data_IF_600577792761
#
_entry.id   IF_600577792761
#
_cell.length_a   1.000
_cell.length_b   1.000
_cell.length_c   1.000
_cell.angle_alpha   90.00
_cell.angle_beta   90.00
_cell.angle_gamma   90.00
#
_symmetry.space_group_name_H-M   'P 1'
#
loop_
_entity.id
_entity.type
_entity.pdbx_description
1 polymer ?
#
# COMPACT_ATOMS: atom_id res chain seq x y z
N UNK A 1 -8.47 5.71 -31.19
CA UNK A 1 -8.53 5.24 -29.63
C UNK A 1 -9.61 5.65 -29.10
N UNK A 2 -10.12 5.67 -28.49
CA UNK A 2 -11.97 5.77 -28.23
C UNK A 2 -11.14 6.73 -26.67
N UNK A 3 -12.10 7.93 -26.90
CA UNK A 3 -11.92 8.87 -26.10
C UNK A 3 -13.47 8.57 -25.20
N UNK A 4 -12.89 8.59 -23.54
CA UNK A 4 -14.31 8.25 -22.43
C UNK A 4 -14.91 9.43 -23.08
N UNK A 5 -16.56 9.44 -22.81
CA UNK A 5 -17.45 10.45 -22.65
C UNK A 5 -17.53 11.39 -21.31
N UNK A 6 -17.39 10.33 -20.39
CA UNK A 6 -17.00 10.62 -18.78
C UNK A 6 -15.90 10.54 -17.96
N UNK A 7 -15.61 11.22 -17.50
CA UNK A 7 -14.37 10.48 -16.15
C UNK A 7 -14.78 11.02 -14.58
N UNK A 8 -15.10 9.70 -14.18
CA UNK A 8 -15.55 9.75 -12.61
C UNK A 8 -14.58 9.88 -11.60
N UNK A 9 -14.42 10.99 -10.80
CA UNK A 9 -13.19 10.93 -9.56
C UNK A 9 -14.41 10.41 -8.36
N UNK A 10 -13.87 9.35 -7.57
CA UNK A 10 -14.20 9.62 -6.47
C UNK A 10 -13.99 10.11 -5.13
N UNK A 11 -14.85 10.91 -4.33
CA UNK A 11 -14.45 12.11 -3.74
C UNK A 11 -14.68 11.43 -1.92
N UNK A 12 -14.65 11.10 -0.94
CA UNK A 12 -14.43 11.02 0.14
C UNK A 12 -15.86 10.10 0.31
N UNK A 13 -15.63 8.64 -0.36
CA UNK A 13 -16.14 7.39 -0.56
C UNK A 13 -17.52 7.79 -1.02
N UNK A 14 -17.66 8.58 -2.30
CA UNK A 14 -19.22 8.63 -2.97
C UNK A 14 -19.52 7.72 -3.71
N UNK A 15 -18.56 7.44 -4.57
CA UNK A 15 -18.63 6.01 -5.48
C UNK A 15 -18.13 4.74 -4.87
N UNK A 16 -17.07 4.31 -4.33
CA UNK A 16 -16.79 3.44 -3.31
C UNK A 16 -16.43 3.85 -1.82
N UNK A 17 -17.09 2.93 -0.99
CA UNK A 17 -16.52 2.81 0.19
C UNK A 17 -15.46 2.01 0.88
N UNK A 18 -14.55 2.59 1.06
CA UNK A 18 -13.18 2.05 1.19
C UNK A 18 -13.21 1.52 2.99
N UNK A 19 -13.15 0.66 3.60
CA UNK A 19 -13.31 0.29 4.84
C UNK A 19 -11.42 0.35 5.60
N UNK A 20 -11.55 0.22 6.68
CA UNK A 20 -10.25 0.37 7.96
C UNK A 20 -9.05 -0.33 6.83
N UNK A 21 -7.79 0.15 6.64
CA UNK A 21 -6.70 -0.73 6.04
C UNK A 21 -6.10 -0.96 7.34
N UNK A 22 -5.96 -2.73 6.74
CA UNK A 22 -4.91 -3.41 7.88
C UNK A 22 -3.43 -3.90 7.08
N UNK A 23 -2.47 -2.92 7.55
CA UNK A 23 -1.31 -2.70 6.44
C UNK A 23 -0.40 -3.95 7.08
N UNK A 24 -0.91 -4.86 8.20
CA UNK A 24 -0.27 -6.14 8.45
C UNK A 24 -0.85 -7.27 7.61
N UNK A 25 -1.91 -7.35 7.32
CA UNK A 25 -2.73 -8.89 6.19
C UNK A 25 -1.74 -8.09 5.07
N UNK A 26 -1.44 -6.78 4.39
CA UNK A 26 -0.76 -6.43 3.05
C UNK A 26 0.44 -7.13 3.55
N UNK A 27 1.53 -6.90 4.41
CA UNK A 27 2.64 -7.66 4.93
C UNK A 27 2.49 -9.02 4.50
N UNK A 28 1.64 -10.02 5.21
CA UNK A 28 1.59 -11.36 5.05
C UNK A 28 1.19 -11.38 3.73
N UNK A 29 0.33 -11.13 3.20
CA UNK A 29 -0.04 -11.04 1.83
C UNK A 29 1.28 -11.52 0.93
N UNK A 30 2.07 -10.02 0.79
CA UNK A 30 2.93 -10.02 -0.02
C UNK A 30 4.41 -11.13 0.46
N UNK A 31 4.17 -11.27 1.70
CA UNK A 31 5.13 -12.01 2.36
C UNK A 31 4.67 -13.64 1.63
N UNK A 32 3.49 -14.06 1.72
CA UNK A 32 3.38 -15.07 1.03
C UNK A 32 4.08 -15.57 -0.22
N UNK A 33 4.10 -14.66 -1.36
CA UNK A 33 5.00 -14.53 -2.32
C UNK A 33 6.06 -14.77 -2.60
N UNK A 34 7.19 -14.31 -1.32
CA UNK A 34 8.27 -14.05 -1.22
C UNK A 34 9.39 -15.57 -2.16
N UNK A 35 9.70 -15.43 -3.04
CA UNK A 35 10.35 -16.62 -3.63
C UNK A 35 11.98 -16.57 -2.98
N UNK A 36 12.24 -15.79 -2.24
CA UNK A 36 13.27 -15.27 -0.87
C UNK A 36 13.61 -15.13 -0.18
N UNK A 37 13.58 -15.53 1.41
CA UNK A 37 13.86 -15.09 2.45
C UNK A 37 15.03 -15.64 3.42
N UNK A 38 15.98 -15.35 3.05
CA UNK A 38 17.05 -15.71 3.68
C UNK A 38 17.46 -15.66 5.19
N UNK A 39 16.90 -14.24 5.82
CA UNK A 39 16.94 -14.00 7.03
C UNK A 39 15.40 -14.81 8.08
N UNK A 40 14.71 -15.28 7.13
CA UNK A 40 13.69 -15.64 8.00
C UNK A 40 12.49 -15.31 8.82
N UNK A 41 12.68 -13.51 8.01
CA UNK A 41 12.00 -13.01 8.68
C UNK A 41 10.63 -13.45 8.52
N UNK A 42 9.16 -12.71 9.57
CA UNK A 42 8.34 -13.02 9.32
C UNK A 42 7.11 -11.80 8.94
N UNK A 43 6.70 -11.83 8.64
CA UNK A 43 5.45 -10.80 7.96
C UNK A 43 5.23 -9.54 9.17
N UNK A 44 5.06 -10.11 10.72
CA UNK A 44 5.15 -9.43 11.59
C UNK A 44 6.46 -8.12 11.59
N UNK A 45 7.42 -9.07 11.40
CA UNK A 45 8.49 -8.25 11.58
C UNK A 45 9.19 -7.16 10.82
N UNK A 46 8.86 -7.61 9.32
CA UNK A 46 8.74 -6.39 8.31
C UNK A 46 7.53 -5.66 8.61
N UNK A 47 6.41 -5.81 9.02
CA UNK A 47 5.38 -4.59 9.26
C UNK A 47 6.00 -3.68 10.32
N UNK A 48 6.36 -4.08 11.14
CA UNK A 48 6.83 -3.57 12.46
C UNK A 48 8.05 -2.60 12.16
N UNK A 49 9.23 -3.35 11.30
CA UNK A 49 10.15 -2.36 10.87
C UNK A 49 9.64 -1.38 9.76
N UNK A 50 8.51 -1.88 9.18
CA UNK A 50 8.21 -0.59 8.07
C UNK A 50 7.54 -0.02 8.79
N UNK A 51 6.73 0.25 9.69
CA UNK A 51 6.02 1.05 10.82
C UNK A 51 7.24 1.90 11.35
N UNK A 52 8.22 1.44 11.65
CA UNK A 52 8.85 2.34 12.67
C UNK A 52 9.87 3.04 12.11
N UNK A 53 10.44 2.71 10.33
CA UNK A 53 10.85 3.31 9.10
C UNK A 53 10.03 4.53 8.73
N UNK A 54 8.74 4.33 8.47
CA UNK A 54 8.02 5.82 8.73
C UNK A 54 7.63 6.37 9.61
N UNK A 55 7.43 5.97 11.06
CA UNK A 55 7.67 6.99 11.85
C UNK A 55 8.99 7.84 12.10
N UNK A 56 10.32 7.03 12.06
CA UNK A 56 11.69 7.93 11.70
C UNK A 56 11.24 8.74 10.54
N UNK A 57 11.10 8.51 9.47
CA UNK A 57 10.89 9.44 8.69
C UNK A 57 9.67 10.55 8.55
N UNK A 58 8.74 10.36 9.21
CA UNK A 58 7.69 11.76 9.56
C UNK A 58 8.33 12.45 10.88
N UNK A 59 9.37 11.86 11.53
CA UNK A 59 10.10 12.69 12.52
C UNK A 59 11.89 13.55 11.88
N UNK A 60 12.05 13.16 10.85
CA UNK A 60 13.10 14.15 10.39
C UNK A 60 13.17 14.73 10.62
N UNK A 61 13.81 15.66 11.45
CA UNK A 61 13.99 17.30 12.39
C UNK A 61 13.88 17.15 13.78
N UNK A 62 13.47 16.17 14.50
CA UNK A 62 12.83 16.52 15.81
C UNK A 62 11.44 16.48 16.53
N UNK A 63 11.21 17.57 15.25
CA UNK A 63 9.69 17.65 15.52
C UNK A 63 9.23 16.52 14.31
N UNK A 64 7.59 16.40 14.86
CA UNK A 64 7.00 15.87 13.41
C UNK A 64 6.94 16.76 12.24
N UNK A 65 7.13 16.15 10.87
CA UNK A 65 6.84 17.07 10.05
C UNK A 65 5.52 17.82 9.90
N UNK A 66 5.41 18.71 9.67
CA UNK A 66 4.06 19.32 9.43
C UNK A 66 3.26 18.28 8.48
N UNK A 67 1.85 17.94 8.37
CA UNK A 67 1.21 16.60 7.94
C UNK A 67 1.12 16.86 6.65
N UNK A 68 1.89 17.42 5.94
CA UNK A 68 1.81 17.59 4.35
C UNK A 68 2.72 17.17 3.15
N UNK A 69 4.17 17.53 3.78
CA UNK A 69 5.55 17.96 3.18
C UNK A 69 5.82 16.35 2.24
N UNK A 70 6.10 14.75 3.02
CA UNK A 70 6.68 14.03 2.49
C UNK A 70 5.77 12.56 2.07
N UNK A 71 5.30 12.64 0.92
CA UNK A 71 4.89 11.19 0.49
C UNK A 71 5.84 10.32 -0.17
N UNK A 72 6.15 9.39 0.94
CA UNK A 72 6.32 8.20 0.07
C UNK A 72 6.05 7.06 -0.95
N UNK A 73 6.06 7.32 -2.38
CA UNK A 73 5.66 6.40 -3.07
C UNK A 73 5.84 4.52 -2.62
N UNK A 74 5.01 4.53 -2.58
CA UNK A 74 4.83 2.88 -1.87
C UNK A 74 5.83 1.72 -2.66
N UNK A 75 6.40 1.83 -4.34
CA UNK A 75 7.13 1.60 -4.82
C UNK A 75 8.57 1.40 -4.48
N UNK A 76 8.80 2.27 -4.02
CA UNK A 76 10.50 3.03 -3.29
C UNK A 76 10.43 2.44 -1.99
N UNK A 77 9.54 2.82 -0.93
CA UNK A 77 9.03 1.91 0.14
C UNK A 77 9.35 0.17 0.33
N UNK A 78 8.40 -0.20 -0.44
CA UNK A 78 8.53 -1.85 -0.56
C UNK A 78 10.02 -1.96 -0.78
N UNK A 79 10.25 -1.55 -2.03
CA UNK A 79 11.49 -1.91 -2.42
C UNK A 79 12.65 -2.00 -1.29
N UNK A 80 12.93 -0.56 -0.71
CA UNK A 80 13.79 -0.27 0.33
C UNK A 80 13.73 -1.53 1.45
N UNK A 81 12.31 -2.01 1.93
CA UNK A 81 12.10 -3.03 3.04
C UNK A 81 12.33 -4.11 2.39
N UNK A 82 12.26 -4.79 1.27
CA UNK A 82 12.62 -6.17 0.42
C UNK A 82 14.11 -5.89 0.82
N UNK A 83 14.85 -4.86 -0.25
CA UNK A 83 16.36 -4.97 0.08
C UNK A 83 16.82 -5.25 1.47
N UNK A 84 16.59 -4.24 2.13
CA UNK A 84 16.89 -4.38 3.99
C UNK A 84 16.61 -5.81 4.21
N UNK A 85 15.59 -6.79 3.97
CA UNK A 85 15.37 -7.85 4.44
C UNK A 85 16.15 -9.23 3.27
N UNK A 86 16.49 -8.79 2.31
CA UNK A 86 17.17 -9.90 1.28
C UNK A 86 15.81 -10.81 0.83
N UNK A 87 14.45 -10.02 0.73
CA UNK A 87 13.53 -10.47 0.00
C UNK A 87 13.15 -10.47 -1.64
N UNK A 88 12.96 -11.49 -1.88
CA UNK A 88 12.91 -11.65 -3.18
C UNK A 88 11.77 -11.85 -3.78
N UNK A 89 10.79 -10.74 -4.99
CA UNK A 89 9.12 -11.57 -5.39
C UNK A 89 9.23 -11.74 -6.97
N UNK A 90 8.56 -12.51 -7.25
CA UNK A 90 8.12 -12.49 -9.01
C UNK A 90 7.43 -11.52 -9.48
N UNK A 91 7.31 -10.76 -9.10
CA UNK A 91 6.69 -9.66 -9.06
C UNK A 91 7.29 -8.46 -9.60
N UNK A 92 6.99 -7.48 -10.60
CA UNK A 92 6.97 -5.99 -11.00
C UNK A 92 7.06 -5.31 -9.99
N UNK A 93 7.22 -3.75 -9.69
CA UNK A 93 6.84 -2.65 -9.13
C UNK A 93 5.51 -2.45 -8.86
N UNK A 94 5.09 -2.80 -10.21
CA UNK A 94 3.61 -2.03 -10.14
C UNK A 94 2.54 -3.02 -9.97
N UNK A 95 3.34 -4.83 -10.10
CA UNK A 95 2.42 -5.64 -9.35
C UNK A 95 2.21 -5.91 -8.42
N UNK A 96 3.39 -5.70 -7.26
CA UNK A 96 3.65 -5.40 -6.20
C UNK A 96 2.77 -4.89 -5.74
N UNK A 97 2.91 -3.17 -5.91
CA UNK A 97 2.09 -2.41 -5.29
C UNK A 97 0.58 -2.82 -5.76
N UNK A 98 -0.22 -3.41 -6.63
CA UNK A 98 -1.77 -3.36 -7.03
C UNK A 98 -1.71 -4.54 -6.06
N UNK A 99 -1.15 -5.40 -6.24
CA UNK A 99 -1.60 -6.67 -5.26
C UNK A 99 -1.57 -6.35 -3.98
N UNK A 100 -0.60 -5.71 -3.37
CA UNK A 100 -0.56 -4.79 -1.88
C UNK A 100 -1.91 -4.07 -1.68
N UNK A 101 -2.21 -3.47 -2.41
CA UNK A 101 -3.59 -2.41 -2.15
C UNK A 101 -5.02 -2.73 -2.06
N UNK A 102 -4.60 -3.79 -3.68
CA UNK A 102 -5.95 -4.74 -3.44
C UNK A 102 -6.07 -5.67 -2.37
N UNK A 103 -5.33 -6.07 -1.82
CA UNK A 103 -5.46 -6.80 -0.50
C UNK A 103 -5.77 -6.00 0.96
N UNK A 104 -5.50 -4.85 0.68
CA UNK A 104 -5.84 -3.65 2.35
C UNK A 104 -6.74 -2.85 1.91
N UNK A 105 -7.45 -2.79 0.42
CA UNK A 105 -8.18 -1.67 0.37
C UNK A 105 -9.04 -1.66 -0.78
N UNK A 106 -9.63 -3.24 -0.29
CA UNK A 106 -10.90 -3.61 -1.05
C UNK A 106 -11.76 -2.49 -1.08
N UNK A 107 -13.03 -2.26 -1.70
CA UNK A 107 -13.84 -1.49 -1.75
C UNK A 107 -15.02 -1.54 -2.13
N UNK A 108 -15.69 -1.39 -1.89
CA UNK A 108 -17.66 -1.50 -1.79
C UNK A 108 -18.25 -0.26 -2.64
N UNK A 109 -19.57 -0.70 -3.64
CA UNK A 109 -19.98 -0.03 -3.66
C UNK A 109 -20.82 0.91 -3.01
N UNK A 110 -21.10 1.94 -3.03
CA UNK A 110 -21.83 2.76 -2.07
C UNK A 110 -23.14 2.94 -2.44
N UNK A 111 -24.03 3.07 -1.38
CA UNK A 111 -25.79 2.79 -1.73
C UNK A 111 -25.89 3.72 -3.31
N UNK A 112 -26.76 3.56 -4.25
CA UNK A 112 -27.44 3.94 -5.23
C UNK A 112 -26.45 3.99 -6.48
N UNK A 113 -25.11 3.82 -6.20
CA UNK A 113 -24.01 4.18 -6.78
C UNK A 113 -24.70 3.65 -8.47
N UNK A 114 -25.46 2.40 -8.31
CA UNK A 114 -25.80 1.17 -9.65
C UNK A 114 -26.79 1.65 -10.32
N UNK A 115 -27.27 3.12 -9.75
CA UNK A 115 -28.45 4.05 -10.77
C UNK A 115 -27.87 5.12 -11.62
N UNK A 116 -26.37 5.09 -11.03
CA UNK A 116 -25.50 6.68 -11.57
C UNK A 116 -25.07 5.72 -13.14
N UNK A 117 -24.58 4.53 -13.15
CA UNK A 117 -23.96 3.87 -14.13
C UNK A 117 -24.66 3.23 -15.38
#
# INVERSE_FOLDING_TARGET
MVKPEIILFDYGQTLLSEHHRDHLIGFEALMSKAVKNPKKVTAKQVFEFAKDFRENIDTLGGERLPFLELEIHNHFFIKYISEYFGLEFNFSPNEMEQFYWDTIAPAELTLHIKELL
#
